data_IF_977726048905
#
_entry.id   IF_977726048905
#
_cell.length_a   1.000
_cell.length_b   1.000
_cell.length_c   1.000
_cell.angle_alpha   90.00
_cell.angle_beta   90.00
_cell.angle_gamma   90.00
#
_symmetry.space_group_name_H-M   'P 1'
#
loop_
_entity.id
_entity.type
_entity.pdbx_description
1 polymer ?
#
# COMPACT_ATOMS: atom_id res chain seq x y z
N UNK A 1 7.21 -1.91 -10.03
CA UNK A 1 5.41 -1.40 -9.64
C UNK A 1 5.27 -2.09 -8.50
N UNK A 2 4.44 -0.91 -7.98
CA UNK A 2 3.89 -1.34 -6.10
C UNK A 2 3.04 -2.10 -6.03
N UNK A 3 2.22 -1.85 -7.70
CA UNK A 3 0.37 -2.44 -7.35
C UNK A 3 0.65 -3.09 -8.66
N UNK A 4 0.09 -4.36 -8.43
CA UNK A 4 -0.01 -5.65 -10.08
C UNK A 4 -1.84 -5.01 -10.57
N UNK A 5 -1.79 -4.46 -9.73
CA UNK A 5 -3.67 -3.43 -10.63
C UNK A 5 -4.44 -3.15 -9.95
N UNK A 6 -5.58 -3.14 -9.77
CA UNK A 6 -6.69 -2.45 -9.42
C UNK A 6 -7.90 -2.94 -9.60
N UNK A 7 -8.81 -2.76 -8.45
CA UNK A 7 -9.99 -3.41 -8.30
C UNK A 7 -11.04 -2.09 -7.90
N UNK A 8 -12.38 -2.28 -8.21
CA UNK A 8 -13.33 -1.31 -7.80
C UNK A 8 -13.93 -1.73 -6.13
N UNK A 9 -14.00 -0.35 -5.70
CA UNK A 9 -14.38 -0.55 -4.15
C UNK A 9 -15.36 0.41 -4.22
N UNK A 10 -16.01 0.25 -2.82
CA UNK A 10 -17.37 0.89 -2.55
C UNK A 10 -16.92 1.24 -1.09
N UNK A 11 -16.64 2.95 -0.91
CA UNK A 11 -15.95 3.48 0.31
C UNK A 11 -14.57 2.56 0.30
N UNK A 12 -13.81 2.07 1.50
CA UNK A 12 -13.41 1.39 1.81
C UNK A 12 -13.17 -0.50 1.19
N UNK A 13 -14.29 -0.51 1.19
CA UNK A 13 -14.60 -2.45 0.40
C UNK A 13 -14.58 -2.55 -0.62
N UNK A 14 -13.51 -3.81 -0.90
CA UNK A 14 -13.55 -4.10 -2.14
C UNK A 14 -15.10 -4.81 -3.01
N UNK A 15 -15.92 -4.42 -3.74
CA UNK A 15 -17.28 -5.08 -4.34
C UNK A 15 -16.24 -6.13 -5.50
N UNK A 16 -15.14 -6.35 -5.61
CA UNK A 16 -14.55 -7.52 -6.66
C UNK A 16 -13.58 -8.47 -6.32
N UNK A 17 -13.64 -9.26 -6.46
CA UNK A 17 -13.28 -10.35 -5.78
C UNK A 17 -11.18 -10.08 -6.31
N UNK A 18 -10.43 -10.00 -5.57
CA UNK A 18 -9.00 -9.17 -5.87
C UNK A 18 -7.65 -10.57 -5.24
N UNK A 19 -8.26 -11.79 -4.95
CA UNK A 19 -7.61 -13.07 -4.61
C UNK A 19 -7.34 -13.71 -5.94
N UNK A 20 -6.27 -14.54 -5.73
CA UNK A 20 -6.04 -15.38 -6.90
C UNK A 20 -6.56 -15.03 -8.29
N UNK A 21 -6.77 -13.82 -8.62
CA UNK A 21 -6.79 -13.21 -10.17
C UNK A 21 -5.74 -13.44 -10.72
N UNK A 22 -5.41 -13.75 -11.90
CA UNK A 22 -4.85 -13.80 -12.75
C UNK A 22 -4.70 -12.11 -13.56
N UNK A 23 -5.71 -11.33 -13.52
CA UNK A 23 -5.75 -10.00 -14.40
C UNK A 23 -6.56 -9.23 -13.57
N UNK A 24 -6.40 -7.47 -13.56
CA UNK A 24 -6.58 -7.28 -12.90
C UNK A 24 -6.77 -5.67 -13.76
N UNK A 25 -8.09 -4.63 -13.34
CA UNK A 25 -8.32 -3.54 -13.65
C UNK A 25 -6.84 -3.02 -14.14
N UNK A 26 -6.71 -1.93 -15.45
CA UNK A 26 -5.47 -0.93 -15.34
C UNK A 26 -6.44 0.37 -14.35
N UNK A 27 -4.95 1.44 -14.02
CA UNK A 27 -5.20 2.25 -13.62
C UNK A 27 -6.60 3.45 -14.16
N UNK A 28 -6.30 3.28 -15.83
CA UNK A 28 -7.00 4.22 -16.44
C UNK A 28 -8.51 3.74 -16.42
N UNK A 29 -8.48 2.16 -16.45
CA UNK A 29 -9.57 2.31 -16.31
C UNK A 29 -10.54 2.22 -14.92
N UNK A 30 -9.99 2.92 -14.08
CA UNK A 30 -10.59 2.80 -12.26
C UNK A 30 -10.22 4.16 -12.36
N UNK A 31 -9.60 4.78 -12.79
CA UNK A 31 -9.13 6.65 -11.73
C UNK A 31 -10.35 7.46 -11.94
N UNK A 32 -11.43 6.95 -12.34
CA UNK A 32 -12.49 7.95 -13.04
C UNK A 32 -13.76 7.65 -12.14
N UNK A 33 -13.63 6.19 -11.41
CA UNK A 33 -14.57 5.58 -10.39
C UNK A 33 -14.58 6.07 -9.39
N UNK A 34 -15.57 6.05 -8.29
CA UNK A 34 -15.67 7.20 -7.19
C UNK A 34 -14.89 6.34 -6.21
N UNK A 35 -14.92 4.92 -6.58
CA UNK A 35 -13.82 4.40 -5.41
C UNK A 35 -13.42 2.93 -6.27
N UNK A 36 -11.86 2.85 -5.98
CA UNK A 36 -11.12 1.88 -6.37
C UNK A 36 -9.83 2.14 -5.59
N UNK A 37 -8.97 0.84 -5.92
CA UNK A 37 -8.19 0.02 -4.96
C UNK A 37 -7.12 -0.39 -5.28
N UNK A 38 -5.78 -0.38 -4.75
CA UNK A 38 -4.58 -0.94 -5.66
C UNK A 38 -4.62 -2.41 -4.93
N UNK A 39 -4.10 -3.27 -5.49
CA UNK A 39 -3.94 -4.75 -5.15
C UNK A 39 -2.31 -4.71 -5.39
N UNK A 40 -2.01 -4.88 -4.14
CA UNK A 40 -0.43 -4.90 -4.36
C UNK A 40 0.73 -6.03 -4.76
N UNK A 41 1.48 -5.62 -5.54
CA UNK A 41 2.39 -6.56 -6.03
C UNK A 41 3.42 -7.42 -4.74
N UNK A 42 3.39 -8.65 -5.24
CA UNK A 42 3.71 -10.03 -4.32
C UNK A 42 5.45 -9.80 -3.16
N UNK A 43 5.97 -8.50 -4.57
CA UNK A 43 6.70 -7.80 -3.71
C UNK A 43 6.81 -6.59 -3.04
N UNK A 44 5.16 -6.47 -2.54
CA UNK A 44 5.35 -4.83 -2.25
C UNK A 44 4.94 -4.95 -0.21
N UNK A 45 5.52 -4.29 0.21
CA UNK A 45 5.10 -4.42 2.01
C UNK A 45 4.61 -3.09 1.92
N UNK A 46 3.34 -3.34 2.69
CA UNK A 46 3.09 -1.78 3.36
C UNK A 46 2.92 -2.06 4.65
N UNK A 47 3.26 -0.95 4.82
CA UNK A 47 3.46 -0.37 6.52
C UNK A 47 2.34 0.05 6.67
N UNK A 48 1.09 0.34 7.46
CA UNK A 48 -0.47 1.32 8.06
C UNK A 48 -0.23 1.43 9.10
N UNK A 49 -0.06 2.92 9.42
CA UNK A 49 0.03 3.60 10.74
C UNK A 49 -0.83 4.47 10.85
N UNK A 50 -1.99 4.01 11.85
CA UNK A 50 -3.06 4.87 12.14
C UNK A 50 -2.63 5.19 13.35
N UNK A 51 -1.86 6.35 13.15
CA UNK A 51 -1.88 7.37 14.42
C UNK A 51 -0.82 8.25 13.60
N UNK A 52 -0.89 9.63 14.67
CA UNK A 52 -0.45 10.60 13.46
C UNK A 52 0.94 10.74 14.35
N UNK A 53 1.32 10.86 15.59
CA UNK A 53 2.96 10.99 16.22
C UNK A 53 3.41 9.41 15.74
N UNK A 54 3.16 8.09 15.77
CA UNK A 54 3.65 7.22 15.02
C UNK A 54 4.17 6.97 14.04
N UNK A 55 3.38 7.90 13.13
CA UNK A 55 3.80 7.90 11.68
C UNK A 55 4.46 8.77 11.55
N UNK A 56 4.57 10.36 11.96
CA UNK A 56 5.54 10.85 11.89
C UNK A 56 7.32 10.31 12.53
N UNK A 57 7.07 9.22 13.38
CA UNK A 57 8.50 8.73 13.69
C UNK A 57 9.06 7.97 12.20
N UNK A 58 8.31 7.07 11.95
CA UNK A 58 8.76 6.35 10.64
C UNK A 58 8.93 7.37 9.61
N UNK A 59 8.10 8.63 9.15
CA UNK A 59 8.46 9.23 8.34
C UNK A 59 9.95 9.74 8.07
N UNK A 60 10.54 10.49 9.59
CA UNK A 60 11.57 11.00 9.94
C UNK A 60 12.89 9.57 9.92
N UNK A 61 12.21 8.48 9.70
CA UNK A 61 13.44 7.57 9.50
C UNK A 61 13.67 7.60 7.77
N UNK A 62 12.07 7.52 6.83
CA UNK A 62 12.24 7.01 5.95
C UNK A 62 13.34 8.31 5.49
N UNK A 63 13.67 9.98 5.57
CA UNK A 63 13.78 10.77 5.17
C UNK A 63 15.20 11.01 5.30
N UNK A 64 15.73 10.67 6.80
CA UNK A 64 16.89 10.66 7.21
C UNK A 64 17.75 9.51 6.60
N UNK A 65 17.29 8.21 6.49
CA UNK A 65 18.18 7.05 5.71
C UNK A 65 18.07 7.11 3.99
N UNK A 66 17.24 8.78 3.68
CA UNK A 66 16.40 8.41 1.89
C UNK A 66 16.12 6.81 2.02
N UNK A 67 14.88 6.22 2.38
CA UNK A 67 14.78 4.96 2.23
C UNK A 67 13.88 5.23 0.48
N UNK A 68 13.70 4.30 0.07
CA UNK A 68 12.69 3.86 -1.20
C UNK A 68 11.26 3.67 -1.03
N UNK A 69 10.72 4.72 -0.79
CA UNK A 69 9.50 4.06 0.10
C UNK A 69 8.35 4.98 -0.70
N UNK A 70 7.20 4.86 -0.98
CA UNK A 70 6.18 5.31 -1.47
C UNK A 70 5.15 5.82 -0.17
N UNK A 71 4.68 6.68 0.48
CA UNK A 71 3.67 7.71 1.61
C UNK A 71 2.56 8.01 0.93
N UNK A 72 2.05 7.87 1.79
CA UNK A 72 0.26 8.22 1.92
C UNK A 72 0.23 8.90 2.85
N UNK A 73 -0.97 10.13 3.05
CA UNK A 73 -1.26 10.30 4.21
C UNK A 73 -2.44 10.12 4.57
N UNK A 74 -3.06 9.10 5.56
CA UNK A 74 -5.01 9.25 5.74
C UNK A 74 -4.84 10.24 6.68
N UNK A 75 -6.25 9.93 7.19
CA UNK A 75 -6.89 10.56 8.00
C UNK A 75 -6.24 10.47 9.26
N UNK A 76 -5.64 9.66 9.72
CA UNK A 76 -5.16 9.40 11.11
C UNK A 76 -3.37 9.35 11.06
N UNK A 77 -2.94 8.92 10.28
CA UNK A 77 -2.04 8.46 9.93
C UNK A 77 -1.04 8.27 8.47
N UNK A 78 -0.44 7.61 8.20
CA UNK A 78 0.22 7.25 7.00
C UNK A 78 0.37 5.37 6.43
N UNK A 79 0.26 5.95 5.21
CA UNK A 79 0.32 4.67 4.69
C UNK A 79 2.30 4.71 4.14
N UNK A 80 3.09 3.73 4.89
CA UNK A 80 4.45 3.40 3.67
C UNK A 80 4.25 2.02 3.01
N UNK A 81 5.06 2.47 1.89
CA UNK A 81 5.10 1.12 0.64
C UNK A 81 6.45 1.02 0.14
N UNK A 82 7.16 0.08 0.31
CA UNK A 82 8.31 -0.71 -0.10
C UNK A 82 8.05 -2.04 -0.41
N UNK A 83 9.07 -1.88 -1.55
CA UNK A 83 9.69 -3.38 -2.08
C UNK A 83 10.39 -3.84 -1.16
N UNK A 84 9.74 -5.66 -1.31
CA UNK A 84 10.76 -6.00 -0.80
C UNK A 84 11.99 -6.98 -1.54
N UNK A 85 13.22 -6.73 -1.38
CA UNK A 85 14.44 -7.18 -1.97
C UNK A 85 15.29 -8.38 -1.30
N UNK A 86 15.05 -8.12 0.34
CA UNK A 86 16.08 -9.03 0.68
C UNK A 86 15.31 -9.65 1.87
N UNK A 87 14.32 -9.32 2.28
CA UNK A 87 13.36 -9.66 2.93
C UNK A 87 12.75 -11.21 2.91
N UNK A 88 12.53 -12.05 3.66
CA UNK A 88 11.89 -13.42 3.62
C UNK A 88 10.40 -13.27 3.70
N UNK A 89 9.79 -14.01 2.95
CA UNK A 89 8.33 -13.62 3.01
C UNK A 89 7.13 -14.11 4.42
N UNK A 90 8.46 -14.87 5.23
CA UNK A 90 7.39 -15.23 6.70
C UNK A 90 7.47 -13.58 7.45
N UNK A 91 8.15 -12.66 7.14
CA UNK A 91 8.04 -11.61 7.64
C UNK A 91 6.95 -11.12 7.16
N UNK A 92 5.77 -10.82 7.49
CA UNK A 92 4.72 -9.95 6.94
C UNK A 92 4.08 -8.79 7.53
N UNK A 93 4.73 -8.42 8.27
CA UNK A 93 4.85 -7.20 9.19
C UNK A 93 6.00 -6.84 10.16
N UNK A 94 6.46 -5.94 10.49
CA UNK A 94 6.96 -5.02 11.55
C UNK A 94 6.43 -4.62 12.85
N UNK A 95 6.45 -5.13 13.68
CA UNK A 95 5.84 -4.46 15.06
C UNK A 95 6.60 -3.04 15.41
N UNK A 96 5.63 -1.54 15.58
CA UNK A 96 6.01 -0.44 15.60
C UNK A 96 5.21 0.20 16.86
#
# INVERSE_FOLDING_TARGET
>A
MLYKGYIKTKGKKAIEAFKDRTKYRTYDEVKNLEGFGGVLADDTILIDIDDAEQSEILMNIVEEYQLDCRVYCTSRGRHFLFKNHSITRNRTHVPL
#
